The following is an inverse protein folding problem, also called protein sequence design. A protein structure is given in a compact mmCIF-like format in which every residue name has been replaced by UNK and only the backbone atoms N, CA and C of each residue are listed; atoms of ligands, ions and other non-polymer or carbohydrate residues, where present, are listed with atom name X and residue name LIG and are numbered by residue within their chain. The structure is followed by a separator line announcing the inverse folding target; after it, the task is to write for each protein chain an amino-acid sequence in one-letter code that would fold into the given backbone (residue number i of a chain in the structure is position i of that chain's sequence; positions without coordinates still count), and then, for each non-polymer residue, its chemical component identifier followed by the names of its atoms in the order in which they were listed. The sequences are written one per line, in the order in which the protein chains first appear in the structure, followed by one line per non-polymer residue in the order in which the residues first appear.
data_IF_418590780557
#
_entry.id   IF_418590780557
#
_cell.length_a   1.000
_cell.length_b   1.000
_cell.length_c   1.000
_cell.angle_alpha   90.00
_cell.angle_beta   90.00
_cell.angle_gamma   90.00
#
_symmetry.space_group_name_H-M   'P 1'
#
loop_
_entity.id
_entity.type
_entity.pdbx_description
1 polymer ?
#
# COMPACT_ATOMS: atom_id res chain seq x y z
N UNK A 1 -12.99 5.84 33.47
CA UNK A 1 -12.06 6.61 33.23
C UNK A 1 -11.43 6.64 31.88
N UNK A 2 -11.04 8.26 31.47
CA UNK A 2 -10.61 8.10 30.15
C UNK A 2 -8.81 7.55 29.46
N UNK A 3 -8.40 7.76 31.20
CA UNK A 3 -6.36 7.24 30.67
C UNK A 3 -6.97 5.85 29.72
N UNK A 4 -7.63 4.94 30.71
CA UNK A 4 -7.95 3.63 30.44
C UNK A 4 -8.64 3.72 29.21
N UNK A 5 -9.44 4.13 28.73
CA UNK A 5 -9.98 4.17 27.11
C UNK A 5 -9.25 4.30 25.99
N UNK A 6 -8.13 5.47 26.71
CA UNK A 6 -7.19 5.15 25.99
C UNK A 6 -6.26 4.40 25.14
N UNK A 7 -5.71 4.03 26.58
CA UNK A 7 -5.12 2.75 26.42
C UNK A 7 -5.57 1.43 26.23
N UNK A 8 -6.91 1.35 25.79
CA UNK A 8 -7.75 -0.29 25.52
C UNK A 8 -7.54 0.27 23.90
N UNK A 9 -8.12 1.67 23.31
CA UNK A 9 -7.84 1.91 22.14
C UNK A 9 -6.70 1.84 21.32
N UNK A 10 -5.69 2.38 22.26
CA UNK A 10 -4.43 2.09 21.54
C UNK A 10 -3.80 0.49 21.37
N UNK A 11 -4.33 -0.35 22.21
CA UNK A 11 -4.25 -2.02 22.01
C UNK A 11 -5.04 -2.22 20.92
N UNK A 12 -6.26 -2.13 20.85
CA UNK A 12 -7.19 -2.79 19.56
C UNK A 12 -6.47 -1.97 18.57
N UNK A 13 -6.36 -0.92 18.08
CA UNK A 13 -5.36 -0.16 17.12
C UNK A 13 -4.65 -0.81 16.71
N UNK A 14 -3.30 -1.31 17.65
CA UNK A 14 -1.90 -1.92 17.52
C UNK A 14 -2.46 -3.70 17.01
N UNK A 15 -3.57 -4.08 17.29
CA UNK A 15 -3.88 -5.12 17.22
C UNK A 15 -4.11 -5.81 15.60
N UNK A 16 -5.42 -4.71 15.20
CA UNK A 16 -5.43 -4.20 14.11
C UNK A 16 -4.69 -3.80 12.87
N UNK A 17 -3.68 -3.46 13.25
CA UNK A 17 -2.38 -3.27 12.65
C UNK A 17 -1.61 -4.73 12.00
N UNK A 18 -1.59 -5.48 13.10
CA UNK A 18 -0.91 -6.52 13.11
C UNK A 18 -1.58 -7.56 12.45
N UNK A 19 -2.79 -7.46 12.31
CA UNK A 19 -3.89 -8.14 11.46
C UNK A 19 -3.70 -7.80 9.89
N UNK A 20 -3.74 -6.93 9.72
CA UNK A 20 -3.96 -5.90 8.62
C UNK A 20 -2.32 -6.74 7.89
N UNK A 21 -1.31 -6.31 8.63
CA UNK A 21 -0.19 -6.49 8.48
C UNK A 21 0.16 -8.36 7.42
N UNK A 22 -0.26 -8.88 8.35
CA UNK A 22 -0.74 -10.23 8.02
C UNK A 22 -1.32 -10.40 6.79
N UNK A 23 -1.88 -9.98 5.96
CA UNK A 23 -3.63 -9.89 4.92
C UNK A 23 -2.65 -9.10 3.78
N UNK A 24 -1.85 -8.41 4.19
CA UNK A 24 -1.40 -7.17 3.20
C UNK A 24 -0.07 -7.27 2.88
N UNK A 25 0.09 -7.20 1.40
CA UNK A 25 1.98 -6.61 1.25
C UNK A 25 1.93 -5.35 0.30
N UNK A 26 2.82 -4.68 0.92
CA UNK A 26 3.94 -3.75 0.29
C UNK A 26 4.78 -3.65 -1.15
N UNK A 27 3.93 -3.03 -1.96
CA UNK A 27 4.90 -3.55 -3.26
C UNK A 27 5.27 -2.56 -4.01
N UNK A 28 6.57 -2.40 -4.44
CA UNK A 28 6.92 -1.03 -5.33
C UNK A 28 7.57 -2.14 -6.33
N UNK A 29 7.30 -1.21 -7.62
CA UNK A 29 7.89 -1.41 -8.60
C UNK A 29 7.82 -0.58 -9.92
N UNK A 30 8.61 -0.55 -11.20
CA UNK A 30 9.02 0.35 -12.05
C UNK A 30 8.18 -0.05 -13.38
N UNK A 31 7.58 1.13 -13.88
CA UNK A 31 7.09 0.83 -15.37
C UNK A 31 7.52 2.12 -15.62
N UNK A 32 7.07 1.74 -17.48
CA UNK A 32 7.09 2.80 -18.36
C UNK A 32 5.88 3.37 -18.42
N UNK A 33 5.80 5.10 -19.03
CA UNK A 33 4.92 6.25 -18.95
C UNK A 33 3.71 4.88 -20.10
N UNK A 34 4.06 4.45 -21.03
CA UNK A 34 3.48 3.60 -21.99
C UNK A 34 2.65 2.91 -21.35
N UNK A 35 3.11 1.82 -20.15
CA UNK A 35 2.35 1.40 -19.31
C UNK A 35 1.18 1.39 -18.20
N UNK A 36 1.89 2.90 -18.13
CA UNK A 36 1.15 3.38 -16.48
C UNK A 36 -0.33 3.04 -15.95
N UNK A 37 -1.06 3.78 -17.51
CA UNK A 37 -2.42 3.43 -17.14
C UNK A 37 -2.86 2.32 -17.29
N UNK A 38 -2.43 1.57 -18.13
CA UNK A 38 -2.69 0.10 -17.96
C UNK A 38 -2.67 -0.69 -16.55
N UNK A 39 -0.98 -0.88 -15.83
CA UNK A 39 -0.48 -1.20 -15.07
C UNK A 39 -1.86 -0.60 -13.97
N UNK A 40 -2.15 0.51 -13.59
CA UNK A 40 -2.82 1.24 -12.47
C UNK A 40 -4.21 0.80 -12.62
N UNK A 41 -4.78 0.42 -13.51
CA UNK A 41 -6.11 -0.41 -13.78
C UNK A 41 -6.03 -1.68 -13.01
N UNK A 42 -4.86 -2.70 -13.86
CA UNK A 42 -4.84 -3.90 -13.06
C UNK A 42 -4.53 -4.09 -11.93
N UNK A 43 -4.17 -3.12 -10.82
CA UNK A 43 -3.44 -2.95 -9.40
C UNK A 43 -4.79 -3.28 -8.55
N UNK A 44 -5.32 -3.83 -7.82
CA UNK A 44 -6.19 -4.10 -6.96
C UNK A 44 -6.00 -3.81 -5.31
N UNK A 45 -5.62 -2.08 -5.46
CA UNK A 45 -4.92 -1.24 -4.18
C UNK A 45 -6.04 -1.03 -2.90
N UNK A 46 -5.70 -0.99 -2.14
CA UNK A 46 -5.86 -0.99 -0.81
C UNK A 46 -6.39 0.15 -0.67
N UNK A 47 -5.58 1.48 -1.09
CA UNK A 47 -5.78 2.98 -1.44
C UNK A 47 -5.03 3.34 -2.55
N UNK A 48 -5.39 4.62 -2.91
CA UNK A 48 -4.67 5.24 -4.40
C UNK A 48 -3.24 4.95 -4.10
N UNK A 49 -2.72 4.08 -5.35
CA UNK A 49 -1.18 3.82 -5.67
C UNK A 49 -0.11 5.13 -5.25
N UNK A 50 0.60 5.64 -4.62
CA UNK A 50 1.54 6.67 -4.68
C UNK A 50 2.46 6.60 -6.03
N UNK A 51 2.52 7.67 -6.80
CA UNK A 51 3.36 7.47 -8.04
C UNK A 51 4.38 8.53 -7.86
N UNK A 52 5.83 7.92 -8.12
CA UNK A 52 6.83 9.18 -8.30
C UNK A 52 7.16 8.84 -9.78
N UNK A 53 7.95 10.33 -10.23
CA UNK A 53 8.34 10.28 -11.31
C UNK A 53 10.01 10.44 -11.10
N UNK A 54 10.76 9.28 -12.10
CA UNK A 54 12.00 8.63 -11.46
C UNK A 54 12.49 9.73 -12.24
N UNK A 55 14.07 9.49 -12.13
CA UNK A 55 15.18 10.75 -13.02
C UNK A 55 15.16 10.41 -14.27
N UNK A 56 14.84 8.95 -14.71
CA UNK A 56 15.22 8.30 -15.85
C UNK A 56 13.70 8.70 -16.85
N UNK A 57 14.15 9.56 -17.95
CA UNK A 57 12.67 10.52 -18.44
C UNK A 57 11.79 9.19 -19.08
N UNK A 58 10.27 8.90 -18.79
CA UNK A 58 10.09 8.14 -19.17
C UNK A 58 9.66 6.75 -18.02
N UNK A 59 9.95 6.88 -16.95
CA UNK A 59 9.59 5.87 -16.43
C UNK A 59 9.25 6.50 -14.80
N UNK A 60 8.30 5.54 -14.06
CA UNK A 60 7.62 5.90 -13.23
C UNK A 60 7.82 4.99 -11.88
N UNK A 61 7.58 5.12 -10.67
CA UNK A 61 7.75 4.10 -9.55
C UNK A 61 6.33 4.00 -8.77
N UNK A 62 5.82 3.33 -8.86
CA UNK A 62 4.67 2.87 -7.81
C UNK A 62 4.87 2.19 -6.42
N UNK A 63 3.83 2.77 -5.45
CA UNK A 63 4.07 2.24 -4.07
C UNK A 63 2.95 2.23 -4.19
N UNK A 64 2.52 1.01 -3.43
CA UNK A 64 0.93 0.49 -3.10
C UNK A 64 1.01 -0.74 -1.92
N UNK A 65 -0.21 -1.07 -2.10
CA UNK A 65 -0.48 -2.14 -0.88
C UNK A 65 -1.68 -2.66 -1.24
N UNK A 66 -1.34 -4.31 -1.69
CA UNK A 66 -2.69 -4.75 -1.58
C UNK A 66 -2.47 -6.16 -1.29
N UNK A 67 -3.44 -6.66 -1.16
CA UNK A 67 -4.00 -8.21 -0.35
C UNK A 67 -3.10 -9.07 -0.90
N UNK A 68 -2.61 -10.12 -0.34
CA UNK A 68 -1.69 -10.91 -0.21
C UNK A 68 -2.48 -12.04 -1.00
N UNK A 69 -3.32 -12.29 -1.05
CA UNK A 69 -4.34 -13.46 -1.72
C UNK A 69 -4.32 -12.47 -3.40
N UNK A 70 -4.49 -11.90 -3.47
CA UNK A 70 -4.29 -11.32 -5.26
C UNK A 70 -3.04 -10.98 -5.69
N UNK A 71 -2.23 -11.20 -4.81
CA UNK A 71 -0.44 -10.83 -5.08
C UNK A 71 -0.18 -11.96 -5.82
N UNK A 72 -0.95 -13.09 -6.16
CA UNK A 72 -0.27 -14.37 -6.98
C UNK A 72 -1.01 -14.39 -8.60
N UNK A 73 -2.01 -13.74 -8.16
CA UNK A 73 -2.93 -13.27 -9.62
C UNK A 73 -2.28 -12.79 -10.15
N UNK A 74 -1.51 -11.07 -9.53
CA UNK A 74 -0.95 -10.07 -10.57
C UNK A 74 0.19 -10.33 -11.14
N UNK A 75 0.86 -11.34 -10.56
CA UNK A 75 2.34 -11.21 -10.98
C UNK A 75 2.39 -11.72 -12.68
N UNK A 76 1.50 -12.44 -12.86
CA UNK A 76 1.64 -12.78 -14.44
C UNK A 76 1.45 -11.56 -15.28
N UNK A 77 0.47 -10.86 -14.77
CA UNK A 77 0.70 -9.78 -15.64
C UNK A 77 1.15 -8.59 -15.44
N UNK A 78 1.93 -8.44 -14.14
CA UNK A 78 2.94 -7.79 -13.54
C UNK A 78 4.21 -8.10 -14.83
N UNK A 79 4.87 -9.00 -14.88
CA UNK A 79 5.48 -9.47 -15.50
C UNK A 79 6.20 -8.73 -16.99
N UNK A 80 4.86 -8.56 -17.50
CA UNK A 80 4.56 -8.02 -19.12
C UNK A 80 4.71 -6.17 -18.96
N UNK A 81 4.82 -5.67 -18.05
CA UNK A 81 3.95 -4.87 -18.06
C UNK A 81 5.18 -3.37 -16.98
N UNK A 82 5.50 -4.89 -16.03
CA UNK A 82 6.61 -3.78 -14.79
C UNK A 82 7.88 -4.22 -15.19
N UNK A 83 8.95 -3.46 -14.83
CA UNK A 83 10.60 -3.92 -14.44
C UNK A 83 10.30 -3.77 -12.76
N UNK A 84 11.18 -4.72 -12.44
CA UNK A 84 11.62 -4.55 -10.78
C UNK A 84 10.33 -4.77 -9.80
N UNK A 85 10.02 -5.73 -9.20
CA UNK A 85 9.16 -5.90 -8.26
C UNK A 85 9.81 -5.82 -6.71
N UNK A 86 9.72 -5.15 -6.02
CA UNK A 86 10.37 -5.35 -4.53
C UNK A 86 8.77 -5.44 -3.42
N UNK A 87 8.85 -6.51 -2.65
CA UNK A 87 7.32 -6.78 -1.89
C UNK A 87 8.26 -6.88 -0.61
N UNK A 88 7.61 -6.21 -0.01
CA UNK A 88 7.89 -6.29 1.89
C UNK A 88 6.61 -6.44 2.18
N UNK A 89 6.70 -7.60 3.51
CA UNK A 89 5.69 -7.63 4.44
C UNK A 89 5.45 -6.80 5.35
N UNK A 90 4.51 -6.31 5.48
CA UNK A 90 4.02 -5.07 6.08
C UNK A 90 4.37 -5.49 7.51
N UNK A 91 4.78 -5.30 9.24
CA UNK A 91 4.52 -5.55 10.39
C UNK A 91 2.80 -5.40 10.45
N UNK A 92 2.76 -3.44 10.55
CA UNK A 92 1.52 -3.63 11.00
C UNK A 92 1.13 -2.18 9.72
N UNK A 93 -0.02 -2.11 9.44
CA UNK A 93 -0.91 -1.41 8.72
C UNK A 93 -1.81 -0.53 9.39
N UNK A 94 -1.51 0.49 10.15
CA UNK A 94 -2.42 1.47 11.02
C UNK A 94 -2.82 2.51 9.93
N UNK A 95 -4.37 2.71 10.36
CA UNK A 95 -4.81 3.73 9.64
C UNK A 95 -5.00 4.85 10.34
N UNK A 96 -4.87 6.09 10.19
CA UNK A 96 -4.57 7.66 10.82
C UNK A 96 -5.36 8.29 10.46
N UNK A 97 -6.55 8.12 9.97
CA UNK A 97 -7.37 9.02 9.64
C UNK A 97 -7.63 10.17 10.62
N UNK A 98 -8.40 9.28 11.74
CA UNK A 98 -8.38 10.33 13.03
C UNK A 98 -7.43 11.53 13.01
N UNK A 99 -6.54 11.25 12.81
CA UNK A 99 -5.51 12.23 13.47
C UNK A 99 -5.39 13.37 12.65
N UNK A 100 -5.77 13.09 10.71
CA UNK A 100 -6.07 13.78 9.97
C UNK A 100 -7.10 15.14 10.18
N UNK A 101 -8.07 14.16 10.78
CA UNK A 101 -9.23 15.12 11.28
C UNK A 101 -9.13 16.06 12.33
N UNK A 102 -8.40 15.71 13.52
CA UNK A 102 -7.80 16.59 14.61
C UNK A 102 -7.10 17.91 13.54
N UNK A 103 -6.35 17.48 12.72
CA UNK A 103 -5.50 18.51 12.03
C UNK A 103 -6.27 19.41 11.35
N UNK A 104 -7.19 18.94 10.75
CA UNK A 104 -8.51 19.97 10.01
C UNK A 104 -8.57 21.01 10.71
N UNK A 105 -9.90 20.54 11.93
CA UNK A 105 -9.80 21.19 12.51
C UNK A 105 -9.48 22.50 13.73
#
# INVERSE_FOLDING_TARGET
DPQKREKIFDIVTLLRGAVHGRKYLHIYLNVEEKNLKKLLEQIPSLKKPTISKKKEKGWYGINTVIQKEDFHKLIPKLRKIAQGLVVHEPRQILELEEIKRDEEN
#
